data_IF_397018214766
#
_entry.id   IF_397018214766
#
_cell.length_a   1.000
_cell.length_b   1.000
_cell.length_c   1.000
_cell.angle_alpha   90.00
_cell.angle_beta   90.00
_cell.angle_gamma   90.00
#
_symmetry.space_group_name_H-M   'P 1'
#
loop_
_entity.id
_entity.type
_entity.pdbx_description
1 polymer ?
#
# COMPACT_ATOMS: atom_id res chain seq x y z
N UNK A 1 16.39 -6.23 0.85
CA UNK A 1 16.46 -5.17 0.32
C UNK A 1 16.60 -4.22 0.55
N UNK A 2 17.42 -3.10 0.63
CA UNK A 2 17.85 -2.60 1.33
C UNK A 2 16.71 -1.08 0.78
N UNK A 3 15.98 -0.92 1.51
CA UNK A 3 15.06 0.41 1.30
C UNK A 3 16.04 1.36 1.30
N UNK A 4 15.98 1.74 0.74
CA UNK A 4 16.45 3.42 0.32
C UNK A 4 15.21 5.11 0.84
N UNK A 5 15.99 5.46 1.55
CA UNK A 5 15.54 6.66 2.25
C UNK A 5 15.72 8.10 1.72
N UNK A 6 15.00 9.20 1.07
CA UNK A 6 15.77 10.69 1.57
C UNK A 6 15.19 11.09 2.68
N UNK A 7 16.82 11.62 3.39
CA UNK A 7 16.84 11.96 4.50
C UNK A 7 16.69 13.62 4.29
N UNK A 8 15.78 14.37 4.98
CA UNK A 8 16.07 15.97 5.03
C UNK A 8 16.64 16.28 6.07
N UNK A 9 18.08 16.74 6.01
CA UNK A 9 18.68 17.37 6.17
C UNK A 9 18.56 18.28 7.02
N UNK A 10 18.15 18.65 9.01
CA UNK A 10 17.99 19.65 9.16
C UNK A 10 19.41 20.15 10.31
N UNK A 11 19.20 21.27 10.28
CA UNK A 11 20.58 21.86 11.16
C UNK A 11 20.44 21.50 12.28
N UNK A 12 19.38 21.31 13.19
CA UNK A 12 19.00 21.24 14.39
C UNK A 12 18.89 19.74 14.56
N UNK A 13 19.61 18.79 14.65
CA UNK A 13 19.32 17.56 15.02
C UNK A 13 18.33 16.06 14.63
N UNK A 14 18.02 16.62 14.28
CA UNK A 14 16.44 15.47 13.93
C UNK A 14 16.48 15.10 12.73
N UNK A 15 16.70 14.29 12.66
CA UNK A 15 16.45 12.92 11.30
C UNK A 15 15.29 12.75 10.84
N UNK A 16 14.71 13.63 9.76
CA UNK A 16 13.57 13.57 9.14
C UNK A 16 13.65 13.04 7.75
N UNK A 17 12.79 11.91 7.83
CA UNK A 17 12.69 11.28 6.52
C UNK A 17 11.35 11.41 5.61
N UNK A 18 11.44 11.42 4.43
CA UNK A 18 10.13 11.50 3.70
C UNK A 18 9.93 9.71 4.03
N UNK A 19 9.00 9.99 3.72
CA UNK A 19 7.99 8.64 4.21
C UNK A 19 7.97 7.51 2.48
N UNK A 20 8.44 6.71 2.78
CA UNK A 20 8.72 5.76 1.58
C UNK A 20 7.45 4.47 1.29
N UNK A 21 6.16 4.80 2.32
CA UNK A 21 5.18 4.33 2.21
C UNK A 21 4.21 4.74 3.19
N UNK A 22 3.00 4.42 3.02
CA UNK A 22 1.48 4.80 3.65
C UNK A 22 1.42 4.36 4.93
N UNK A 23 2.56 3.04 5.37
CA UNK A 23 2.03 2.45 6.83
C UNK A 23 2.27 3.01 7.82
N UNK A 24 3.25 4.13 7.85
CA UNK A 24 3.18 4.73 9.18
C UNK A 24 2.81 5.29 9.32
N UNK A 25 1.19 5.63 8.46
CA UNK A 25 0.11 6.25 8.85
C UNK A 25 -0.69 5.02 9.79
N UNK A 26 -0.70 3.67 9.01
CA UNK A 26 -1.42 2.93 9.81
C UNK A 26 -0.96 2.30 11.10
N UNK A 27 0.48 2.17 11.00
CA UNK A 27 0.91 2.08 12.42
C UNK A 27 1.02 3.06 13.49
N UNK A 28 0.33 4.31 13.12
CA UNK A 28 -0.16 5.47 14.48
C UNK A 28 -1.49 5.39 15.00
N UNK A 29 -2.31 5.14 13.85
CA UNK A 29 -3.57 4.72 13.95
C UNK A 29 -4.04 3.45 14.85
N UNK A 30 -3.27 2.80 15.10
CA UNK A 30 -3.31 1.18 15.92
C UNK A 30 -3.15 1.83 16.73
N UNK A 31 -2.47 3.28 17.28
CA UNK A 31 -2.47 3.51 18.61
C UNK A 31 -3.80 3.68 19.52
N UNK A 32 -4.84 4.34 18.35
CA UNK A 32 -5.90 4.52 19.58
C UNK A 32 -7.40 3.63 18.73
N UNK A 33 -6.49 2.74 18.45
CA UNK A 33 -7.53 1.81 17.93
C UNK A 33 -8.94 1.55 18.08
N UNK A 34 -9.52 1.68 17.43
CA UNK A 34 -11.29 1.13 18.25
C UNK A 34 -11.62 0.07 17.53
N UNK A 35 -12.16 -1.02 18.23
CA UNK A 35 -12.41 -2.53 18.01
C UNK A 35 -13.96 -2.50 17.86
N UNK A 36 -14.72 -2.65 16.68
CA UNK A 36 -14.19 -3.05 15.41
C UNK A 36 -14.05 -1.70 14.27
N UNK A 37 -13.32 -1.91 13.67
CA UNK A 37 -13.45 -0.36 12.78
C UNK A 37 -12.43 -0.70 11.77
N UNK A 38 -12.38 0.28 10.34
CA UNK A 38 -11.97 0.73 9.21
C UNK A 38 -11.35 1.96 9.24
N UNK A 39 -10.23 1.73 8.68
CA UNK A 39 -9.51 3.25 8.17
C UNK A 39 -8.68 3.00 7.08
N UNK A 40 -8.45 4.32 6.23
CA UNK A 40 -8.33 4.41 4.97
C UNK A 40 -7.18 5.47 5.05
N UNK A 41 -6.02 5.80 4.35
CA UNK A 41 -5.61 7.48 4.20
C UNK A 41 -4.82 7.39 2.49
N UNK A 42 -4.85 8.58 1.96
CA UNK A 42 -4.03 8.53 0.74
C UNK A 42 -2.65 9.29 1.55
N UNK A 43 -1.85 8.93 1.30
CA UNK A 43 -0.77 9.89 1.30
C UNK A 43 0.30 9.44 0.32
N UNK A 44 1.00 10.67 0.30
CA UNK A 44 2.36 10.80 -0.93
C UNK A 44 3.50 10.46 0.02
N UNK A 45 4.28 9.65 -0.66
CA UNK A 45 5.63 8.71 -0.52
C UNK A 45 6.52 8.97 -1.44
N UNK A 46 7.96 8.47 -0.90
CA UNK A 46 8.62 8.79 -1.85
C UNK A 46 9.96 7.89 -1.47
N UNK A 47 10.10 7.65 -2.91
CA UNK A 47 11.30 6.42 -3.03
C UNK A 47 12.20 6.88 -3.88
N UNK A 48 13.55 6.71 -3.52
CA UNK A 48 14.96 7.01 -4.64
C UNK A 48 15.12 6.04 -5.57
N UNK A 49 13.74 5.47 -5.97
CA UNK A 49 13.86 4.47 -7.34
C UNK A 49 14.43 5.55 -8.67
N UNK A 50 14.79 4.74 -9.55
CA UNK A 50 15.60 4.91 -11.24
C UNK A 50 13.61 5.15 -11.77
N UNK A 51 13.72 6.74 -12.23
CA UNK A 51 12.09 6.96 -12.85
C UNK A 51 12.52 6.49 -14.24
N UNK A 52 11.21 5.28 -14.74
CA UNK A 52 11.06 4.84 -16.05
C UNK A 52 9.25 4.83 -16.31
N UNK A 53 8.75 4.24 -17.11
CA UNK A 53 7.44 3.91 -17.44
C UNK A 53 6.59 3.44 -16.51
N UNK A 54 6.82 2.81 -15.31
CA UNK A 54 6.11 2.32 -13.94
C UNK A 54 6.19 2.92 -13.12
N UNK A 55 7.62 3.39 -12.73
CA UNK A 55 8.23 4.03 -11.75
C UNK A 55 8.51 5.60 -10.97
N UNK A 56 8.20 6.28 -10.14
CA UNK A 56 8.48 7.66 -10.19
C UNK A 56 9.21 7.77 -8.50
N UNK A 57 9.54 8.87 -8.44
CA UNK A 57 10.74 8.73 -7.04
C UNK A 57 9.89 9.46 -5.80
N UNK A 58 8.43 10.11 -6.41
CA UNK A 58 7.10 10.61 -5.55
C UNK A 58 6.17 9.75 -6.23
N UNK A 59 5.04 9.17 -5.28
CA UNK A 59 3.94 8.57 -6.04
C UNK A 59 2.77 8.67 -4.59
N UNK A 60 1.91 9.07 -4.64
CA UNK A 60 0.76 8.51 -4.28
C UNK A 60 0.16 7.12 -3.47
N UNK A 61 0.20 6.93 -2.26
CA UNK A 61 -0.33 5.42 -2.08
C UNK A 61 -1.68 5.42 -1.27
N UNK A 62 -2.78 4.87 -1.54
CA UNK A 62 -4.01 4.47 -0.92
C UNK A 62 -3.34 3.49 0.13
N UNK A 63 -3.62 3.80 1.87
CA UNK A 63 -3.29 2.76 2.51
C UNK A 63 -4.72 2.22 3.62
N UNK A 64 -4.83 0.96 3.80
CA UNK A 64 -6.07 0.95 4.68
C UNK A 64 -5.70 -0.05 5.70
N UNK A 65 -6.29 0.11 6.67
CA UNK A 65 -6.98 -0.97 7.81
C UNK A 65 -7.99 -1.49 8.30
N UNK A 66 -8.49 -2.90 8.44
CA UNK A 66 -9.47 -2.99 9.20
C UNK A 66 -9.22 -3.94 10.37
N UNK A 67 -9.68 -3.96 11.60
CA UNK A 67 -9.30 -4.50 12.78
C UNK A 67 -11.09 -4.89 12.68
N UNK A 68 -11.21 -6.52 13.04
CA UNK A 68 -12.61 -6.95 13.41
C UNK A 68 -11.85 -8.30 13.77
N UNK A 69 -12.66 -8.36 15.42
CA UNK A 69 -12.69 -9.74 15.73
C UNK A 69 -12.78 -11.27 14.55
N UNK A 70 -14.00 -11.33 13.90
CA UNK A 70 -13.91 -12.30 12.79
C UNK A 70 -13.45 -12.03 11.18
N UNK A 71 -12.70 -11.17 11.18
CA UNK A 71 -11.93 -11.42 9.71
C UNK A 71 -11.05 -11.93 9.48
N UNK A 72 -10.96 -12.35 8.17
CA UNK A 72 -10.41 -13.37 7.71
C UNK A 72 -8.69 -13.25 6.42
N UNK A 73 -7.87 -13.41 5.97
CA UNK A 73 -7.60 -13.27 4.80
C UNK A 73 -7.76 -13.20 4.09
N UNK A 74 -8.90 -14.26 3.45
CA UNK A 74 -9.85 -14.29 2.69
C UNK A 74 -10.68 -12.76 2.30
N UNK A 75 -10.97 -12.32 3.37
CA UNK A 75 -12.12 -11.08 3.21
C UNK A 75 -10.87 -10.18 2.55
N UNK A 76 -9.44 -10.04 3.39
CA UNK A 76 -8.55 -8.90 2.63
C UNK A 76 -8.53 -9.18 0.87
N UNK A 77 -8.50 -10.37 0.82
CA UNK A 77 -8.57 -10.65 -0.94
C UNK A 77 -9.67 -10.26 -1.64
N UNK A 78 -11.23 -10.53 -0.77
CA UNK A 78 -12.53 -10.35 -1.47
C UNK A 78 -12.59 -8.81 -1.67
N UNK A 79 -11.92 -7.86 -0.65
CA UNK A 79 -11.97 -6.62 -0.34
C UNK A 79 -11.15 -6.42 -1.58
N UNK A 80 -9.79 -6.29 -1.86
CA UNK A 80 -8.83 -6.04 -2.78
C UNK A 80 -9.03 -6.47 -3.87
N UNK A 81 -10.18 -7.31 -4.47
CA UNK A 81 -10.20 -7.60 -6.14
C UNK A 81 -11.23 -6.98 -6.09
N UNK A 82 -12.52 -6.82 -5.46
CA UNK A 82 -13.80 -5.77 -5.35
C UNK A 82 -12.84 -4.14 -5.25
N UNK A 83 -12.09 -3.74 -4.81
CA UNK A 83 -11.24 -2.91 -4.76
C UNK A 83 -10.82 -2.58 -6.19
N UNK A 84 -9.83 -3.46 -6.91
CA UNK A 84 -9.51 -3.30 -8.41
C UNK A 84 -10.05 -3.19 -9.52
N UNK A 85 -11.38 -3.56 -9.16
CA UNK A 85 -12.45 -3.56 -10.31
C UNK A 85 -13.39 -2.42 -10.19
N UNK A 86 -13.91 -1.98 -8.88
CA UNK A 86 -14.59 -1.43 -9.00
C UNK A 86 -13.90 0.35 -8.99
N UNK A 87 -12.65 0.13 -8.13
CA UNK A 87 -11.85 1.64 -8.76
C UNK A 87 -11.01 1.80 -9.65
N UNK A 88 -10.49 0.61 -10.58
CA UNK A 88 -9.54 0.47 -10.94
C UNK A 88 -9.80 0.14 -12.40
N UNK A 89 -11.44 -0.50 -12.27
CA UNK A 89 -11.67 -0.80 -13.72
C UNK A 89 -10.74 -2.25 -14.09
N UNK A 90 -10.35 -2.86 -12.87
CA UNK A 90 -9.66 -4.40 -13.80
C UNK A 90 -10.14 -5.24 -13.93
N UNK A 91 -10.18 -6.01 -15.60
CA UNK A 91 -10.86 -7.20 -15.91
C UNK A 91 -10.39 -7.71 -15.03
N UNK A 92 -8.69 -8.62 -15.11
CA UNK A 92 -8.25 -9.36 -14.02
C UNK A 92 -7.52 -8.99 -13.00
N UNK A 93 -7.84 -9.35 -12.33
CA UNK A 93 -6.87 -9.10 -11.12
C UNK A 93 -5.81 -10.94 -10.70
N UNK A 94 -4.79 -10.85 -10.34
CA UNK A 94 -3.69 -11.65 -9.95
C UNK A 94 -3.64 -11.52 -8.59
N UNK A 95 -3.45 -12.61 -7.62
CA UNK A 95 -2.28 -12.24 -6.47
C UNK A 95 -1.42 -13.69 -6.01
N UNK A 96 -0.13 -12.86 -5.72
CA UNK A 96 1.30 -13.79 -5.69
C UNK A 96 1.57 -13.59 -4.28
N UNK A 97 1.73 -14.82 -3.60
CA UNK A 97 2.20 -14.32 -1.99
C UNK A 97 3.07 -13.91 -2.10
N UNK A 98 3.62 -13.12 -1.49
CA UNK A 98 4.83 -12.09 -1.08
C UNK A 98 5.09 -12.29 0.26
N UNK A 99 6.36 -11.43 0.45
CA UNK A 99 6.80 -11.28 1.79
C UNK A 99 6.79 -9.31 2.24
N UNK A 100 6.37 -9.30 3.42
CA UNK A 100 6.34 -7.66 3.96
C UNK A 100 7.16 -8.09 5.24
N UNK A 101 7.81 -7.21 5.95
CA UNK A 101 8.34 -7.75 6.87
C UNK A 101 7.90 -7.52 8.54
N UNK A 102 6.09 -6.78 8.18
CA UNK A 102 5.47 -6.51 9.12
C UNK A 102 4.02 -7.02 8.91
N UNK A 103 3.87 -7.92 8.01
CA UNK A 103 2.92 -8.59 7.69
C UNK A 103 3.00 -10.30 7.50
N UNK A 104 1.99 -11.03 7.94
CA UNK A 104 2.10 -12.91 7.94
C UNK A 104 0.61 -13.22 7.87
N UNK A 105 0.40 -13.68 6.82
CA UNK A 105 0.39 -13.96 5.23
C UNK A 105 0.40 -13.05 4.74
N UNK A 106 1.16 -12.35 3.42
CA UNK A 106 1.28 -11.80 2.91
C UNK A 106 0.77 -11.96 1.45
N UNK A 107 0.54 -11.00 0.63
CA UNK A 107 0.18 -11.01 -0.94
C UNK A 107 0.37 -9.49 -1.75
N UNK A 108 0.74 -10.00 -3.30
CA UNK A 108 1.13 -8.85 -3.77
C UNK A 108 -0.30 -8.95 -4.50
N UNK A 109 -0.91 -8.22 -4.70
CA UNK A 109 -1.81 -7.58 -6.04
C UNK A 109 -1.55 -7.16 -7.12
N UNK A 110 -1.84 -7.70 -8.03
CA UNK A 110 -1.51 -7.21 -9.74
C UNK A 110 -2.68 -7.02 -10.14
N UNK A 111 -2.90 -6.02 -11.60
CA UNK A 111 -4.02 -6.12 -12.72
C UNK A 111 -3.37 -5.94 -13.90
N UNK A 112 -4.29 -6.61 -14.96
CA UNK A 112 -3.92 -6.68 -16.54
C UNK A 112 -4.29 -5.64 -16.31
N UNK A 113 -3.07 -4.72 -17.47
CA UNK A 113 -3.41 -3.28 -17.98
C UNK A 113 -3.27 -4.16 -19.52
N UNK A 114 -3.97 -2.87 -20.26
CA UNK A 114 -4.18 -3.22 -22.02
C UNK A 114 -2.79 -3.91 -23.29
N UNK A 115 -2.22 -3.04 -22.23
CA UNK A 115 -0.66 -2.50 -23.01
C UNK A 115 0.36 -3.02 -22.35
N UNK A 116 0.35 -3.37 -21.26
CA UNK A 116 1.53 -3.52 -20.38
C UNK A 116 1.75 -4.84 -19.74
N UNK A 117 0.48 -5.61 -19.73
CA UNK A 117 0.24 -7.13 -18.74
C UNK A 117 0.39 -6.72 -17.47
N UNK A 118 0.45 -7.85 -16.57
CA UNK A 118 0.04 -7.32 -15.46
C UNK A 118 0.96 -6.22 -14.47
N UNK A 119 0.26 -5.23 -13.86
CA UNK A 119 0.88 -4.30 -13.31
C UNK A 119 0.60 -4.00 -11.86
N UNK A 120 1.60 -4.39 -11.01
CA UNK A 120 1.87 -4.67 -9.30
C UNK A 120 0.81 -2.65 -8.91
N UNK A 121 -0.50 -3.34 -8.18
CA UNK A 121 -0.90 -2.08 -7.43
C UNK A 121 -0.35 -2.14 -6.37
N UNK A 122 0.28 -3.31 -5.20
CA UNK A 122 0.82 -3.08 -4.22
C UNK A 122 0.39 -4.18 -3.43
N UNK A 123 0.85 -3.99 -2.30
CA UNK A 123 1.22 -5.24 -1.30
C UNK A 123 -0.32 -5.25 -0.18
N UNK A 124 -0.41 -6.28 0.39
CA UNK A 124 -1.22 -6.77 1.82
C UNK A 124 -0.96 -7.48 2.25
N UNK A 125 -1.48 -7.61 3.85
CA UNK A 125 -1.66 -8.53 4.50
C UNK A 125 -2.21 -8.84 5.93
N UNK A 126 -2.39 -9.75 6.84
CA UNK A 126 -2.35 -9.62 8.44
C UNK A 126 -1.17 -9.03 8.83
N UNK A 127 -1.56 -8.27 9.47
CA UNK A 127 -0.66 -7.18 10.69
C UNK A 127 0.31 -8.37 11.26
N UNK A 128 1.17 -8.68 11.66
CA UNK A 128 2.23 -9.73 12.53
C UNK A 128 2.04 -9.33 14.14
N UNK A 129 1.49 -10.15 14.90
CA UNK A 129 1.47 -9.97 16.27
C UNK A 129 2.57 -8.67 16.49
N UNK A 130 3.43 -9.23 16.02
CA UNK A 130 4.58 -7.99 16.80
C UNK A 130 4.61 -6.49 16.80
N UNK A 131 3.82 -6.29 15.91
CA UNK A 131 2.86 -4.64 15.34
C UNK A 131 1.94 -4.74 15.84
N UNK A 132 1.34 -5.09 16.38
CA UNK A 132 -0.45 -5.55 16.93
C UNK A 132 -0.20 -5.29 18.86
N UNK A 133 0.49 -6.20 18.96
CA UNK A 133 0.39 -6.68 20.46
C UNK A 133 1.48 -5.33 21.49
N UNK A 134 1.97 -4.38 20.63
CA UNK A 134 2.39 -3.65 21.52
C UNK A 134 1.70 -2.54 21.89
N UNK A 135 0.26 -2.46 21.45
CA UNK A 135 -0.68 -1.92 21.42
C UNK A 135 -2.12 -2.37 22.16
N UNK A 136 -2.13 -3.34 22.68
CA UNK A 136 -2.89 -4.11 23.05
C UNK A 136 -4.12 -5.16 22.28
N UNK A 137 -3.92 -4.69 20.71
CA UNK A 137 -4.51 -5.50 19.91
C UNK A 137 -4.02 -6.69 19.53
N UNK A 138 -5.08 -8.02 20.41
CA UNK A 138 -5.14 -8.86 19.93
C UNK A 138 -5.53 -9.59 18.51
N UNK A 139 -6.89 -8.85 18.04
CA UNK A 139 -7.27 -9.27 17.28
C UNK A 139 -6.58 -9.29 15.77
N UNK A 140 -7.17 -9.90 14.17
CA UNK A 140 -6.39 -9.46 12.91
C UNK A 140 -6.82 -8.26 12.77
N UNK A 141 -5.66 -8.04 12.27
CA UNK A 141 -5.40 -6.45 12.02
C UNK A 141 -5.15 -6.42 9.67
N UNK A 142 -6.26 -6.61 9.17
CA UNK A 142 -6.07 -6.33 7.80
C UNK A 142 -5.19 -5.28 7.04
N UNK A 143 -4.19 -5.36 6.12
CA UNK A 143 -3.62 -3.93 5.83
C UNK A 143 -3.08 -3.79 4.97
N UNK A 144 -2.99 -2.68 3.74
CA UNK A 144 -2.54 -2.37 2.51
C UNK A 144 -2.55 -1.46 1.91
N UNK A 145 -1.44 -1.57 1.02
CA UNK A 145 -0.48 -0.33 0.56
C UNK A 145 -0.82 -0.42 -0.80
N UNK A 146 -1.62 0.76 -1.76
CA UNK A 146 -1.87 0.43 -3.09
C UNK A 146 -1.47 1.62 -3.75
N UNK A 147 -0.41 1.76 -4.54
CA UNK A 147 -0.36 2.74 -6.01
C UNK A 147 -1.45 3.21 -6.46
N UNK A 148 -1.82 4.57 -6.24
CA UNK A 148 -2.93 5.55 -6.66
C UNK A 148 -2.50 5.67 -8.07
N UNK A 149 -1.33 5.91 -8.16
CA UNK A 149 -0.73 6.67 -9.78
C UNK A 149 -1.55 4.96 -10.78
N UNK A 150 -0.73 3.69 -10.24
CA UNK A 150 -0.75 2.83 -11.10
C UNK A 150 -2.21 2.28 -11.74
N UNK A 151 -3.36 2.47 -10.09
CA UNK A 151 -4.63 2.13 -10.45
C UNK A 151 -4.99 3.38 -11.28
N UNK A 152 -4.72 4.23 -11.73
CA UNK A 152 -5.16 5.63 -12.78
C UNK A 152 -4.77 5.01 -14.18
N UNK A 153 -3.45 4.14 -14.31
CA UNK A 153 -3.07 3.84 -15.11
C UNK A 153 -4.09 3.11 -15.96
N UNK A 154 -3.95 1.83 -15.35
CA UNK A 154 -5.42 1.21 -15.24
C UNK A 154 -6.59 1.35 -16.02
N UNK A 155 -6.79 2.22 -14.56
CA UNK A 155 -8.56 2.84 -15.40
C UNK A 155 -8.47 3.77 -16.94
N UNK A 156 -7.44 4.36 -16.88
CA UNK A 156 -7.22 5.67 -17.81
C UNK A 156 -6.65 4.67 -18.92
N UNK A 157 -5.88 3.63 -19.08
CA UNK A 157 -4.91 2.88 -20.04
C UNK A 157 -3.79 4.08 -20.45
N UNK A 158 -3.21 4.34 -19.47
CA UNK A 158 -2.03 5.15 -19.17
C UNK A 158 -0.93 4.10 -19.14
N UNK A 159 -0.12 4.21 -19.86
CA UNK A 159 0.97 3.12 -19.98
C UNK A 159 2.72 3.77 -19.92
N UNK A 160 2.42 5.43 -19.29
CA UNK A 160 3.96 5.66 -18.60
C UNK A 160 3.19 6.66 -17.52
N UNK A 161 3.77 6.30 -16.16
CA UNK A 161 3.34 7.21 -15.07
C UNK A 161 3.71 8.86 -14.99
N UNK A 162 4.66 9.04 -16.12
CA UNK A 162 5.28 10.36 -16.21
C UNK A 162 4.31 11.54 -16.73
N UNK A 163 3.24 10.69 -17.64
CA UNK A 163 2.28 11.59 -18.02
C UNK A 163 1.61 12.31 -17.28
N UNK A 164 1.06 11.33 -15.84
CA UNK A 164 0.21 11.45 -14.54
C UNK A 164 0.78 12.74 -13.72
N UNK A 165 1.98 13.45 -14.17
CA UNK A 165 2.76 14.84 -13.32
C UNK A 165 3.44 15.47 -14.39
N UNK A 166 3.03 15.63 -15.63
CA UNK A 166 3.54 16.63 -16.71
C UNK A 166 2.44 17.30 -16.94
N UNK A 167 1.98 18.62 -16.70
CA UNK A 167 0.96 20.15 -17.14
C UNK A 167 0.99 20.31 -18.20
#
# INVERSE_FOLDING_TARGET
>A
DKIQYYFICNKKAARLLLRPQGTSISARTLYNLKIPSKYFSIARCFRPDQIDATHAIEFNQTEGIICDPNITFRDLLGILKTFAIEVAGAEEVRFRPDYYPFTSPSVELSAKHPKLGYIEFGGAGIFRPEVTKPFGIDHPVLAWGLGVERLFMTKFNISDIRSLYSQ
#
